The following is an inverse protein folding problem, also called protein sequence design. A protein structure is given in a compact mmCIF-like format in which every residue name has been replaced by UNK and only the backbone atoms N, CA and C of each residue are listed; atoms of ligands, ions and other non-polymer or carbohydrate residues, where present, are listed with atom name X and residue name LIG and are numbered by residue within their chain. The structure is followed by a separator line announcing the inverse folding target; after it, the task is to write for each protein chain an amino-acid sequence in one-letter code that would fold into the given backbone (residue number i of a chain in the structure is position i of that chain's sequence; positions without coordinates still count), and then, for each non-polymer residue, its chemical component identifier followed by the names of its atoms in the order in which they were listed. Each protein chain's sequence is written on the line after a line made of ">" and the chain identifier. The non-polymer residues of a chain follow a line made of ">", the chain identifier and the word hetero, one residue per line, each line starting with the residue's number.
data_IF_161478240065
#
_entry.id   IF_161478240065
#
_cell.length_a   1.000
_cell.length_b   1.000
_cell.length_c   1.000
_cell.angle_alpha   90.00
_cell.angle_beta   90.00
_cell.angle_gamma   90.00
#
_symmetry.space_group_name_H-M   'P 1'
#
loop_
_entity.id
_entity.type
_entity.pdbx_description
1 polymer ?
#
# COMPACT_ATOMS: atom_id res chain seq x y z
N UNK A 1 53.78 64.38 18.20
CA UNK A 1 52.76 64.71 19.34
C UNK A 1 51.50 65.24 18.75
N UNK A 2 51.24 63.78 17.92
CA UNK A 2 50.68 62.15 18.57
C UNK A 2 49.99 62.27 19.66
N UNK A 3 48.61 62.38 19.23
CA UNK A 3 47.68 62.36 20.19
C UNK A 3 46.18 61.23 19.26
N UNK A 4 46.32 59.84 19.53
CA UNK A 4 45.34 58.70 18.87
C UNK A 4 44.21 59.03 19.79
N UNK A 5 43.19 58.30 18.92
CA UNK A 5 41.92 57.73 19.72
C UNK A 5 41.27 57.62 18.64
N UNK A 6 41.61 56.13 18.46
CA UNK A 6 40.77 54.58 18.37
C UNK A 6 39.22 54.53 18.26
N UNK A 7 38.97 53.47 16.48
CA UNK A 7 38.27 52.97 17.00
C UNK A 7 36.75 52.78 16.91
N UNK A 8 35.96 52.72 15.89
CA UNK A 8 34.29 52.53 15.53
C UNK A 8 34.05 51.66 14.13
N UNK A 9 34.28 50.76 14.14
CA UNK A 9 33.93 50.15 12.75
C UNK A 9 32.47 50.01 12.98
N UNK A 10 31.95 50.83 11.14
CA UNK A 10 30.33 50.76 10.86
C UNK A 10 30.00 49.68 10.57
N UNK A 11 28.55 49.14 10.91
CA UNK A 11 27.88 48.42 10.93
C UNK A 11 27.71 48.03 9.85
N UNK A 12 27.50 46.89 9.02
CA UNK A 12 26.95 46.14 8.32
C UNK A 12 25.56 46.17 8.19
N UNK A 13 24.91 47.19 7.36
CA UNK A 13 23.44 47.10 6.93
C UNK A 13 22.65 45.71 6.54
N UNK A 14 22.57 45.12 7.16
CA UNK A 14 21.60 44.17 7.10
C UNK A 14 19.60 44.68 6.50
N UNK A 15 19.33 44.15 5.30
CA UNK A 15 18.05 44.61 4.67
C UNK A 15 17.08 43.96 5.65
N UNK A 16 15.87 44.62 6.25
CA UNK A 16 14.88 43.85 6.51
C UNK A 16 13.76 42.90 5.75
N UNK A 17 13.70 41.87 6.56
CA UNK A 17 12.56 40.97 5.44
C UNK A 17 11.31 41.55 5.68
N UNK A 18 10.34 41.25 4.84
CA UNK A 18 8.95 41.66 4.82
C UNK A 18 8.38 41.12 6.27
N UNK A 19 7.53 42.29 6.77
CA UNK A 19 6.70 42.40 7.75
C UNK A 19 5.49 41.23 8.03
N UNK A 20 4.84 40.63 8.30
CA UNK A 20 3.72 40.25 8.29
C UNK A 20 2.90 41.07 8.90
N UNK A 21 1.69 41.14 7.68
CA UNK A 21 0.52 42.16 8.54
C UNK A 21 -0.80 40.94 8.02
N UNK A 22 -1.76 41.06 9.37
CA UNK A 22 -2.36 40.64 9.85
C UNK A 22 -3.80 40.90 9.19
N UNK A 23 -4.94 39.75 8.97
CA UNK A 23 -6.29 39.82 9.09
C UNK A 23 -6.92 38.61 8.83
N UNK A 24 -8.06 38.04 9.98
CA UNK A 24 -8.85 36.63 9.56
C UNK A 24 -9.62 35.73 10.93
N UNK A 25 -10.41 36.58 11.78
CA UNK A 25 -11.17 36.43 12.47
C UNK A 25 -11.66 34.51 13.10
N UNK A 26 -11.29 34.82 14.45
CA UNK A 26 -12.64 33.69 14.83
C UNK A 26 -11.98 32.72 16.08
N UNK A 27 -12.70 33.15 16.92
CA UNK A 27 -13.47 32.20 18.31
C UNK A 27 -12.37 30.55 18.25
N UNK A 28 -12.30 30.41 19.72
CA UNK A 28 -12.31 29.98 20.94
C UNK A 28 -12.91 28.75 21.21
N UNK A 29 -12.52 28.36 22.01
CA UNK A 29 -12.45 27.08 23.24
C UNK A 29 -13.46 26.11 22.91
N UNK A 30 -12.35 24.65 22.92
CA UNK A 30 -12.93 23.71 23.15
C UNK A 30 -12.88 23.29 24.60
N UNK A 31 -13.98 22.94 25.17
CA UNK A 31 -13.71 22.32 26.45
C UNK A 31 -13.92 20.68 26.33
N UNK A 32 -13.31 19.86 26.90
CA UNK A 32 -12.60 18.35 27.21
C UNK A 32 -13.78 17.73 28.57
N UNK A 33 -15.21 17.07 27.93
CA UNK A 33 -15.12 16.54 29.48
C UNK A 33 -16.29 15.74 28.59
N UNK A 34 -16.62 14.48 30.02
CA UNK A 34 -16.30 13.14 29.96
C UNK A 34 -17.60 12.64 29.57
N UNK A 35 -18.11 11.29 30.21
CA UNK A 35 -18.87 10.06 29.29
C UNK A 35 -20.26 10.08 30.00
N UNK A 36 -20.46 8.43 29.05
CA UNK A 36 -21.94 7.79 29.66
C UNK A 36 -22.95 7.99 29.03
N UNK A 37 -23.61 6.68 28.85
CA UNK A 37 -24.89 6.39 28.81
C UNK A 37 -25.88 5.77 27.71
N UNK A 38 -25.77 3.98 27.91
CA UNK A 38 -26.91 3.37 27.65
C UNK A 38 -27.52 3.59 26.20
N UNK A 39 -27.73 2.18 26.30
CA UNK A 39 -29.19 1.44 25.49
C UNK A 39 -30.20 1.64 24.26
N UNK A 40 -29.92 0.98 23.46
CA UNK A 40 -31.23 -0.01 23.26
C UNK A 40 -32.28 0.30 22.08
N UNK A 41 -32.39 0.25 20.68
CA UNK A 41 -33.71 -0.51 20.48
C UNK A 41 -34.80 0.81 19.39
N UNK A 42 -34.36 0.73 18.12
CA UNK A 42 -34.89 0.62 16.95
C UNK A 42 -35.34 0.83 15.64
N UNK A 43 -34.62 -0.39 14.98
CA UNK A 43 -35.69 -0.36 13.58
C UNK A 43 -35.87 0.60 12.39
N UNK A 44 -35.29 0.36 11.60
CA UNK A 44 -35.84 0.54 10.45
C UNK A 44 -36.34 2.07 9.99
N UNK A 45 -35.45 2.91 9.39
CA UNK A 45 -36.06 4.13 8.63
C UNK A 45 -34.88 4.71 7.85
N UNK A 46 -33.69 3.95 8.21
CA UNK A 46 -32.18 4.99 7.72
C UNK A 46 -31.84 4.21 6.17
N UNK A 47 -32.28 4.04 5.69
CA UNK A 47 -31.09 3.27 3.96
C UNK A 47 -31.21 4.45 3.12
N UNK A 48 -32.35 4.90 2.99
CA UNK A 48 -32.37 5.99 2.16
C UNK A 48 -31.98 7.38 2.00
N UNK A 49 -31.44 7.87 3.31
CA UNK A 49 -30.98 9.14 3.53
C UNK A 49 -29.52 8.99 3.90
N UNK A 50 -28.60 7.69 3.47
CA UNK A 50 -27.36 7.53 4.16
C UNK A 50 -26.44 7.48 2.66
N UNK A 51 -27.55 7.15 1.79
CA UNK A 51 -26.70 7.15 0.33
C UNK A 51 -26.22 8.80 -0.28
N UNK A 52 -27.28 9.54 -0.04
CA UNK A 52 -27.02 10.82 -0.65
C UNK A 52 -25.92 11.55 0.15
N UNK A 53 -25.47 11.98 1.30
CA UNK A 53 -24.78 12.11 2.22
C UNK A 53 -23.18 11.85 2.09
N UNK A 54 -23.19 10.39 1.41
CA UNK A 54 -21.89 9.94 0.92
C UNK A 54 -21.59 9.84 -0.14
N UNK A 55 -22.12 11.02 -0.87
CA UNK A 55 -21.75 11.57 -2.54
C UNK A 55 -21.11 12.62 -2.72
N UNK A 56 -21.54 13.36 -1.77
CA UNK A 56 -21.19 14.71 -1.45
C UNK A 56 -19.66 15.38 -1.02
N UNK A 57 -18.97 14.19 -0.37
CA UNK A 57 -17.83 13.89 0.53
C UNK A 57 -16.76 13.27 -0.44
N UNK A 58 -17.37 13.27 -2.14
CA UNK A 58 -16.33 12.25 -3.04
C UNK A 58 -16.12 12.80 -4.07
N UNK A 59 -16.50 14.39 -4.22
CA UNK A 59 -15.97 15.33 -5.15
C UNK A 59 -14.57 15.99 -4.72
N UNK A 60 -13.93 15.42 -4.14
CA UNK A 60 -11.95 15.34 -4.44
C UNK A 60 -11.12 14.26 -5.00
N UNK A 61 -10.44 14.19 -5.86
CA UNK A 61 -9.85 12.82 -6.46
C UNK A 61 -9.30 12.24 -5.28
N UNK A 62 -10.12 10.44 -5.55
CA UNK A 62 -9.12 9.70 -4.68
C UNK A 62 -7.60 9.57 -4.44
N UNK A 63 -7.26 9.63 -3.02
CA UNK A 63 -6.06 9.79 -2.88
C UNK A 63 -5.05 8.42 -3.54
N UNK A 64 -4.27 8.50 -4.11
CA UNK A 64 -3.75 7.38 -4.62
C UNK A 64 -2.80 6.75 -3.21
N UNK A 65 -2.68 5.38 -3.26
CA UNK A 65 -2.14 4.55 -2.78
C UNK A 65 -1.33 3.41 -3.06
N UNK A 66 -0.34 3.33 -2.49
CA UNK A 66 0.79 2.41 -3.05
C UNK A 66 0.74 1.36 -2.05
N UNK A 67 0.57 0.39 -1.49
CA UNK A 67 1.72 -0.86 -0.95
C UNK A 67 2.92 -1.20 -0.70
N UNK A 68 3.38 -0.84 0.03
CA UNK A 68 4.85 -1.15 0.61
C UNK A 68 4.94 -2.34 0.57
N UNK A 69 6.58 -3.00 -0.28
CA UNK A 69 6.83 -3.37 -0.86
C UNK A 69 7.47 -4.76 0.66
N UNK A 70 7.74 -5.86 0.67
CA UNK A 70 7.73 -7.05 1.92
C UNK A 70 9.45 -6.61 2.19
N UNK A 71 10.32 -6.08 1.13
CA UNK A 71 11.66 -5.85 1.87
C UNK A 71 11.82 -4.13 2.65
N UNK A 72 10.47 -3.29 2.40
CA UNK A 72 10.54 -1.88 2.84
C UNK A 72 10.03 -1.80 4.01
N UNK A 73 10.59 -1.13 4.72
CA UNK A 73 10.64 -0.92 6.26
C UNK A 73 9.64 0.96 6.51
N UNK A 74 8.58 0.88 7.39
CA UNK A 74 7.70 2.37 7.40
C UNK A 74 8.90 3.13 7.76
N UNK A 75 10.25 3.24 8.80
CA UNK A 75 10.96 4.43 9.03
C UNK A 75 11.73 4.56 7.98
N UNK A 76 12.24 3.76 6.62
CA UNK A 76 13.37 4.17 6.22
C UNK A 76 13.05 4.26 4.66
N UNK A 77 11.91 3.93 4.37
CA UNK A 77 11.21 4.35 3.15
C UNK A 77 11.10 6.33 2.99
N UNK A 78 12.04 6.15 1.69
CA UNK A 78 12.47 7.71 1.04
C UNK A 78 10.92 7.77 0.11
N UNK A 79 10.74 9.10 -0.19
CA UNK A 79 10.21 10.29 -1.03
C UNK A 79 9.86 9.73 -2.54
N UNK A 80 11.12 8.83 -2.91
CA UNK A 80 11.40 8.68 -4.20
C UNK A 80 10.68 7.63 -4.35
N UNK A 81 10.82 6.57 -3.42
CA UNK A 81 10.44 5.04 -3.28
C UNK A 81 9.04 5.09 -3.20
N UNK A 82 8.29 6.10 -2.32
CA UNK A 82 7.00 6.26 -2.20
C UNK A 82 6.56 7.06 -3.43
N UNK A 83 6.94 7.38 -4.20
CA UNK A 83 6.80 8.00 -5.71
C UNK A 83 6.82 6.91 -6.70
N UNK A 84 7.81 6.13 -6.88
CA UNK A 84 7.77 4.67 -7.27
C UNK A 84 6.38 4.10 -7.14
N UNK A 85 6.05 3.63 -6.10
CA UNK A 85 4.88 2.77 -5.54
C UNK A 85 3.66 3.15 -5.70
N UNK A 86 3.59 4.63 -5.37
CA UNK A 86 2.24 5.24 -6.15
C UNK A 86 1.76 5.53 -7.60
N UNK A 87 2.89 4.99 -8.56
CA UNK A 87 3.02 4.78 -10.31
C UNK A 87 2.85 3.65 -10.41
N UNK A 88 2.41 2.43 -9.33
CA UNK A 88 2.03 1.54 -9.60
C UNK A 88 0.50 1.21 -9.55
N UNK A 89 0.01 0.89 -10.77
CA UNK A 89 -0.02 -0.11 -11.26
C UNK A 89 0.42 0.11 -12.29
N UNK A 90 1.44 -0.61 -13.35
CA UNK A 90 2.33 -0.08 -14.39
C UNK A 90 1.92 -1.39 -15.74
N UNK A 91 1.18 -0.66 -17.28
CA UNK A 91 1.08 -1.48 -17.59
C UNK A 91 2.30 -1.90 -18.88
N UNK A 92 2.65 -2.95 -18.70
CA UNK A 92 3.71 -3.58 -19.46
C UNK A 92 3.76 -3.38 -21.12
N UNK A 93 2.18 -3.68 -21.44
CA UNK A 93 2.16 -3.46 -22.63
C UNK A 93 0.81 -4.53 -22.84
N UNK A 94 0.33 -4.66 -23.93
CA UNK A 94 -0.61 -5.54 -24.60
C UNK A 94 -0.01 -6.98 -24.79
N UNK A 95 -0.64 -7.96 -24.92
CA UNK A 95 -0.07 -9.25 -25.26
C UNK A 95 -0.67 -9.14 -27.15
N UNK A 96 0.48 -10.18 -27.97
CA UNK A 96 -0.19 -9.80 -29.20
C UNK A 96 -0.87 -11.38 -29.80
N UNK A 97 -0.56 -12.16 -28.57
CA UNK A 97 -1.65 -13.59 -28.78
C UNK A 97 -3.27 -13.27 -28.29
N UNK A 98 -3.52 -12.71 -27.18
CA UNK A 98 -4.78 -12.37 -26.61
C UNK A 98 -5.39 -11.37 -26.49
N UNK A 99 -4.65 -9.85 -27.20
CA UNK A 99 -4.85 -8.66 -27.06
C UNK A 99 -5.34 -8.06 -25.69
N UNK A 100 -4.50 -8.88 -24.80
CA UNK A 100 -5.17 -8.42 -23.06
C UNK A 100 -4.12 -7.44 -22.81
N UNK A 101 -4.29 -6.14 -21.65
CA UNK A 101 -3.33 -5.50 -21.32
C UNK A 101 -2.61 -6.29 -20.05
N UNK A 102 -1.27 -6.45 -20.25
CA UNK A 102 -0.44 -6.66 -18.88
C UNK A 102 0.01 -6.12 -18.34
N UNK A 103 -0.56 -6.25 -16.69
CA UNK A 103 -0.29 -4.99 -15.62
C UNK A 103 0.63 -5.58 -14.61
N UNK A 104 1.50 -5.14 -13.92
CA UNK A 104 2.45 -5.23 -13.12
C UNK A 104 1.58 -4.70 -12.10
N UNK A 105 1.34 -5.38 -10.57
CA UNK A 105 1.21 -4.83 -9.37
C UNK A 105 2.34 -5.85 -8.15
N UNK A 106 2.36 -5.18 -7.01
CA UNK A 106 2.45 -5.88 -5.44
C UNK A 106 1.08 -6.40 -4.98
N UNK A 107 1.23 -7.72 -4.61
CA UNK A 107 0.07 -7.93 -3.63
C UNK A 107 0.78 -8.60 -2.47
N UNK A 108 -0.31 -9.03 -1.70
CA UNK A 108 -0.30 -9.73 -0.45
C UNK A 108 0.75 -10.88 -0.69
N UNK A 109 1.15 -11.46 -1.64
CA UNK A 109 2.32 -12.33 -1.96
C UNK A 109 3.15 -12.23 -2.53
N UNK A 110 3.22 -11.00 -2.89
CA UNK A 110 4.40 -10.62 -3.25
C UNK A 110 4.40 -9.97 -4.61
N UNK A 111 4.83 -9.91 -5.84
CA UNK A 111 4.98 -8.81 -7.08
C UNK A 111 4.20 -9.88 -7.99
N UNK A 112 3.88 -9.68 -9.00
CA UNK A 112 3.02 -10.74 -10.00
C UNK A 112 2.39 -9.74 -10.92
N UNK A 113 2.25 -10.32 -12.26
CA UNK A 113 1.73 -9.55 -13.47
C UNK A 113 0.41 -10.05 -13.73
N UNK A 114 -0.77 -9.55 -14.29
CA UNK A 114 -1.99 -9.66 -14.18
C UNK A 114 -2.12 -9.59 -16.12
N UNK A 115 -2.82 -10.70 -16.46
CA UNK A 115 -3.23 -10.72 -17.97
C UNK A 115 -4.44 -10.96 -17.93
N UNK A 116 -5.63 -10.26 -17.61
CA UNK A 116 -6.94 -10.49 -17.95
C UNK A 116 -7.44 -11.39 -16.43
N UNK A 117 -7.44 -12.38 -17.35
CA UNK A 117 -8.61 -13.14 -15.83
C UNK A 117 -7.15 -14.63 -15.40
N UNK A 118 -5.41 -14.35 -15.61
CA UNK A 118 -4.45 -14.96 -15.79
C UNK A 118 -3.84 -14.29 -14.83
N UNK A 119 -3.27 -14.57 -13.64
CA UNK A 119 -1.88 -14.07 -13.16
C UNK A 119 -0.27 -15.16 -12.70
N UNK A 120 0.77 -14.44 -13.18
CA UNK A 120 2.11 -14.98 -12.26
C UNK A 120 2.25 -14.42 -11.86
N UNK A 121 3.13 -14.82 -11.06
CA UNK A 121 4.52 -13.92 -9.99
C UNK A 121 5.22 -14.37 -10.69
N UNK A 122 6.11 -12.36 -10.00
CA UNK A 122 7.35 -12.46 -10.42
C UNK A 122 8.43 -13.37 -9.62
N UNK A 123 9.50 -13.01 -9.26
CA UNK A 123 10.58 -13.39 -8.64
C UNK A 123 11.22 -12.89 -7.61
N UNK A 124 10.95 -11.29 -7.94
CA UNK A 124 11.33 -10.08 -6.92
C UNK A 124 10.92 -9.33 -7.21
N UNK A 125 10.92 -8.15 -6.35
CA UNK A 125 10.41 -6.76 -6.67
C UNK A 125 10.36 -6.11 -7.22
N UNK A 126 11.95 -6.08 -7.57
CA UNK A 126 12.62 -5.01 -8.72
C UNK A 126 12.15 -5.20 -10.14
N UNK A 127 11.41 -6.55 -10.25
CA UNK A 127 11.00 -7.25 -11.61
C UNK A 127 9.31 -6.24 -11.65
N UNK A 128 9.09 -5.69 -10.81
CA UNK A 128 7.76 -4.54 -11.09
C UNK A 128 8.20 -3.66 -12.09
N UNK A 129 9.30 -3.07 -12.05
CA UNK A 129 9.90 -2.01 -12.90
C UNK A 129 10.37 -1.85 -13.99
N UNK A 130 11.45 -3.04 -13.96
CA UNK A 130 12.32 -3.55 -14.66
C UNK A 130 11.68 -4.25 -16.23
N UNK A 131 10.36 -5.28 -15.80
CA UNK A 131 9.92 -6.73 -16.70
C UNK A 131 9.59 -5.94 -17.87
N UNK A 132 9.88 -6.52 -19.44
CA UNK A 132 9.45 -6.30 -20.07
C UNK A 132 8.47 -7.26 -21.00
N UNK A 133 7.93 -6.53 -22.04
CA UNK A 133 6.56 -7.26 -22.78
C UNK A 133 7.25 -8.74 -23.10
N UNK A 134 8.37 -8.92 -23.70
CA UNK A 134 9.30 -10.28 -24.05
C UNK A 134 9.37 -11.35 -22.70
N UNK A 135 9.86 -10.81 -21.63
CA UNK A 135 9.48 -11.61 -20.26
C UNK A 135 8.45 -12.13 -19.65
N UNK A 136 7.57 -11.00 -19.82
CA UNK A 136 5.89 -11.56 -19.57
C UNK A 136 5.81 -12.54 -20.66
N UNK A 137 5.24 -12.24 -21.89
CA UNK A 137 5.49 -13.60 -22.38
C UNK A 137 5.79 -15.21 -22.10
N UNK A 138 6.87 -15.02 -22.05
CA UNK A 138 7.66 -16.21 -21.52
C UNK A 138 6.96 -16.79 -20.23
N UNK A 139 7.23 -16.05 -18.87
CA UNK A 139 6.39 -16.59 -17.74
C UNK A 139 5.08 -16.76 -18.21
N UNK A 140 4.12 -16.40 -19.02
CA UNK A 140 2.76 -16.82 -19.50
C UNK A 140 2.67 -17.99 -20.62
N UNK A 141 3.99 -18.12 -20.88
CA UNK A 141 4.12 -19.54 -21.94
C UNK A 141 4.50 -20.59 -21.12
N UNK A 142 4.63 -20.71 -19.67
CA UNK A 142 5.08 -21.49 -19.04
C UNK A 142 4.12 -22.15 -18.14
N UNK A 143 3.49 -23.82 -18.06
CA UNK A 143 3.02 -23.76 -17.68
C UNK A 143 2.19 -23.17 -16.36
N UNK A 144 0.33 -23.27 -16.42
CA UNK A 144 0.54 -22.59 -14.62
C UNK A 144 0.77 -23.46 -13.44
N UNK A 145 1.52 -23.08 -12.95
CA UNK A 145 2.23 -23.75 -11.21
C UNK A 145 1.02 -23.37 -10.78
N UNK A 146 0.11 -24.64 -10.77
CA UNK A 146 -0.88 -24.30 -9.27
C UNK A 146 -0.21 -24.55 -7.95
N UNK A 147 -0.49 -23.53 -7.24
CA UNK A 147 0.39 -23.09 -5.99
C UNK A 147 -0.31 -23.97 -4.83
N UNK A 148 -1.18 -24.97 -5.14
CA UNK A 148 -1.07 -26.18 -4.39
C UNK A 148 -0.33 -27.12 -4.73
N UNK A 149 0.81 -26.82 -4.11
CA UNK A 149 1.50 -28.57 -3.85
C UNK A 149 0.38 -29.11 -3.53
N UNK A 150 0.62 -30.51 -4.06
CA UNK A 150 -0.34 -31.56 -3.45
C UNK A 150 0.24 -32.10 -1.78
N UNK A 151 -0.95 -32.09 -1.25
CA UNK A 151 -0.41 -32.64 0.27
C UNK A 151 0.41 -33.73 0.11
N UNK A 152 1.91 -33.09 0.56
CA UNK A 152 3.07 -34.19 0.78
C UNK A 152 2.40 -35.29 1.14
N UNK A 153 2.58 -36.36 0.67
CA UNK A 153 2.28 -37.90 0.46
C UNK A 153 2.42 -38.06 1.99
N UNK A 154 1.38 -38.98 2.74
CA UNK A 154 1.40 -39.06 4.17
C UNK A 154 2.77 -40.08 4.58
N UNK A 155 3.73 -39.43 5.45
CA UNK A 155 4.80 -40.15 5.86
C UNK A 155 5.22 -41.38 6.22
N UNK A 156 3.76 -42.08 6.24
CA UNK A 156 3.57 -43.44 7.19
C UNK A 156 1.83 -43.40 7.56
N UNK A 157 1.33 -45.04 6.45
CA UNK A 157 -0.22 -45.26 6.88
C UNK A 157 0.15 -46.19 7.86
N UNK A 158 -0.12 -45.99 9.46
CA UNK A 158 -0.29 -47.10 9.97
C UNK A 158 -1.12 -47.95 10.12
N UNK A 159 -2.40 -48.16 9.27
CA UNK A 159 -3.73 -49.15 9.41
C UNK A 159 -4.78 -47.98 9.75
N UNK A 160 -5.79 -48.99 9.79
CA UNK A 160 -7.07 -48.74 10.67
C UNK A 160 -6.90 -48.67 11.89
N UNK A 161 -7.77 -47.65 12.96
CA UNK A 161 -7.42 -47.62 14.21
C UNK A 161 -8.74 -48.58 14.69
N UNK A 162 -8.26 -49.47 15.61
CA UNK A 162 -9.38 -50.44 16.10
C UNK A 162 -10.66 -50.12 17.09
N UNK A 163 -11.17 -48.60 17.25
CA UNK A 163 -11.68 -48.08 18.12
C UNK A 163 -12.36 -47.31 16.98
N UNK A 164 -11.73 -46.45 15.92
CA UNK A 164 -13.02 -45.59 14.97
C UNK A 164 -12.75 -45.92 13.79
N UNK A 165 -12.04 -47.05 13.28
CA UNK A 165 -11.89 -47.69 11.70
C UNK A 165 -11.19 -47.10 10.75
N UNK A 166 -11.17 -46.00 11.01
CA UNK A 166 -10.30 -44.90 10.18
C UNK A 166 -8.80 -44.80 10.18
N UNK A 167 -8.23 -44.93 8.77
CA UNK A 167 -7.23 -44.72 8.32
C UNK A 167 -6.28 -43.68 9.02
N UNK A 168 -5.49 -44.39 10.00
CA UNK A 168 -4.30 -43.09 10.53
C UNK A 168 -3.33 -43.14 9.88
N UNK A 169 -3.19 -41.91 9.02
CA UNK A 169 -1.76 -41.49 8.87
C UNK A 169 -1.00 -40.40 9.50
N UNK A 170 0.23 -40.67 9.19
CA UNK A 170 1.09 -39.47 9.78
C UNK A 170 1.69 -38.37 8.81
N UNK A 171 1.44 -37.07 8.72
CA UNK A 171 1.62 -36.06 7.99
C UNK A 171 2.54 -35.59 8.49
N UNK A 172 3.77 -34.85 7.52
CA UNK A 172 4.31 -33.81 8.33
C UNK A 172 3.87 -32.47 8.98
N UNK A 173 4.18 -31.95 9.09
CA UNK A 173 3.40 -30.65 10.23
C UNK A 173 4.19 -29.33 9.59
N UNK A 174 3.84 -28.37 9.41
CA UNK A 174 4.20 -27.09 9.36
C UNK A 174 3.86 -26.19 10.56
#
# INVERSE_FOLDING_TARGET
>A
DDGDKGEGGEPLTIPAGPTPRDGGTGADVVPLDAPAGTGATTTATKTVRRTAKKVAKKAGPKPRTGSLFKTMDIATVTLDDALKLLSLPRTVGVDPASGEEITAQNGRYGPYLKKGTDSRSLAGEDQLFTVTLDDALKLYAEPKRRGRQAAAPPLRELGNDSVSEKPMVIKDGR
#
